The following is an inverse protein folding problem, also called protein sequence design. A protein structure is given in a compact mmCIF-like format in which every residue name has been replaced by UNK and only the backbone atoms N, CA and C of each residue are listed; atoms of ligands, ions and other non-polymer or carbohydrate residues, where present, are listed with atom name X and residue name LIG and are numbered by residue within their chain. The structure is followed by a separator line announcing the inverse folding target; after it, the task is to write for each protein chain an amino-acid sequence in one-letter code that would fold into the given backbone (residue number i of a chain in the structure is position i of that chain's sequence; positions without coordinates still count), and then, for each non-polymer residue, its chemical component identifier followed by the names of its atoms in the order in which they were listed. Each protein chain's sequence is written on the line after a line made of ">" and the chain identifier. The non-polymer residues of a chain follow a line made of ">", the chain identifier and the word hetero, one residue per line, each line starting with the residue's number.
data_IF_362207655820
#
_entry.id   IF_362207655820
#
_cell.length_a   1.000
_cell.length_b   1.000
_cell.length_c   1.000
_cell.angle_alpha   90.00
_cell.angle_beta   90.00
_cell.angle_gamma   90.00
#
_symmetry.space_group_name_H-M   'P 1'
#
loop_
_entity.id
_entity.type
_entity.pdbx_description
1 polymer ?
#
# COMPACT_ATOMS: atom_id res chain seq x y z
N UNK A 1 -15.34 4.33 19.16
CA UNK A 1 -14.23 3.80 18.39
C UNK A 1 -13.84 5.04 17.05
N UNK A 2 -12.30 5.82 17.39
CA UNK A 2 -11.97 6.76 16.28
C UNK A 2 -11.46 5.99 15.32
N UNK A 3 -11.32 5.95 14.10
CA UNK A 3 -11.18 5.08 13.19
C UNK A 3 -9.59 6.35 12.35
N UNK A 4 -8.64 5.86 12.76
CA UNK A 4 -7.52 6.21 12.36
C UNK A 4 -6.49 5.95 11.53
N UNK A 5 -6.06 7.05 10.99
CA UNK A 5 -4.98 6.55 9.44
C UNK A 5 -4.07 7.91 8.96
N UNK A 6 -3.08 7.36 8.57
CA UNK A 6 -2.50 8.24 7.94
C UNK A 6 -2.64 8.28 6.16
N UNK A 7 -2.61 9.06 5.26
CA UNK A 7 -2.85 8.74 3.68
C UNK A 7 -1.60 10.41 3.19
N UNK A 8 -0.32 9.64 3.09
CA UNK A 8 0.42 10.50 2.18
C UNK A 8 0.83 10.32 0.79
N UNK A 9 0.59 11.52 -0.24
CA UNK A 9 0.27 11.63 -1.43
C UNK A 9 -0.33 10.52 -2.22
N UNK A 10 -1.76 10.23 -1.47
CA UNK A 10 -2.38 9.69 -2.40
C UNK A 10 -3.50 9.73 -3.74
N UNK A 11 -3.60 11.34 -3.76
CA UNK A 11 -4.43 12.35 -4.30
C UNK A 11 -3.89 11.77 -5.75
N UNK A 12 -2.42 12.14 -6.20
CA UNK A 12 -1.76 11.85 -7.13
C UNK A 12 -1.64 10.96 -7.74
N UNK A 13 -1.12 9.75 -6.59
CA UNK A 13 -0.14 8.56 -7.09
C UNK A 13 -1.18 7.64 -7.88
N UNK A 14 -0.66 6.68 -9.02
CA UNK A 14 -1.06 5.92 -9.60
C UNK A 14 -1.60 4.43 -8.56
N UNK A 15 -0.39 4.09 -7.86
CA UNK A 15 -0.32 3.06 -6.78
C UNK A 15 0.04 3.71 -5.47
N UNK A 16 -1.37 3.02 -4.54
CA UNK A 16 -1.04 3.16 -2.90
C UNK A 16 -0.41 2.38 -2.48
N UNK A 17 0.50 2.43 -1.64
CA UNK A 17 0.92 0.99 -0.85
C UNK A 17 0.28 1.28 0.69
N UNK A 18 -0.55 0.25 0.65
CA UNK A 18 -1.04 0.13 2.32
C UNK A 18 -0.09 -0.86 2.96
N UNK A 19 0.36 -0.51 4.35
CA UNK A 19 1.15 -0.69 5.22
C UNK A 19 1.07 -0.19 6.57
N UNK A 20 1.43 -1.21 7.73
CA UNK A 20 1.30 -0.71 9.07
C UNK A 20 2.34 -1.00 9.88
N UNK A 21 2.56 -0.48 11.18
CA UNK A 21 3.34 -0.93 12.16
C UNK A 21 5.32 -0.95 11.31
N UNK A 22 5.79 -1.60 11.76
CA UNK A 22 7.33 -1.44 11.16
C UNK A 22 7.51 -1.31 9.47
N UNK A 23 6.47 -2.14 8.90
CA UNK A 23 6.46 -2.27 7.41
C UNK A 23 6.30 -0.84 6.83
N UNK A 24 5.25 -0.29 7.13
CA UNK A 24 5.13 1.35 6.98
C UNK A 24 6.00 2.39 6.91
N UNK A 25 7.06 2.08 7.91
CA UNK A 25 8.37 2.72 7.51
C UNK A 25 9.12 2.70 6.82
N UNK A 26 9.74 1.00 6.26
CA UNK A 26 10.22 0.79 5.16
C UNK A 26 9.49 1.29 3.75
N UNK A 27 8.67 1.03 4.13
CA UNK A 27 7.43 1.50 2.96
C UNK A 27 8.05 3.19 2.44
N UNK A 28 7.58 3.92 3.65
CA UNK A 28 7.69 5.39 3.25
C UNK A 28 9.63 6.00 2.96
N UNK A 29 10.21 4.99 3.58
CA UNK A 29 11.86 5.99 2.86
C UNK A 29 11.77 5.00 1.14
N UNK A 30 10.85 3.80 0.86
CA UNK A 30 10.93 3.17 -0.46
C UNK A 30 10.33 4.59 -1.11
N UNK A 31 9.29 4.64 -0.87
CA UNK A 31 8.29 5.83 -1.62
C UNK A 31 9.25 6.98 -1.44
N UNK A 32 9.86 7.75 -0.78
CA UNK A 32 10.49 8.93 -0.88
C UNK A 32 11.20 8.51 -2.18
N UNK A 33 12.29 7.49 -2.31
CA UNK A 33 13.21 7.56 -3.60
C UNK A 33 12.54 7.42 -4.79
N UNK A 34 11.35 6.80 -4.37
CA UNK A 34 10.66 6.62 -5.71
C UNK A 34 9.73 7.74 -6.39
N UNK A 35 9.66 8.67 -5.40
CA UNK A 35 9.00 10.11 -5.81
C UNK A 35 10.17 11.05 -5.91
N UNK A 36 11.27 10.82 -5.29
CA UNK A 36 12.39 11.94 -6.27
C UNK A 36 12.83 11.36 -7.94
N UNK A 37 12.43 10.57 -8.40
CA UNK A 37 12.36 9.88 -9.70
C UNK A 37 10.95 10.29 -9.95
N UNK A 38 9.95 10.54 -9.52
CA UNK A 38 9.08 11.38 -9.92
C UNK A 38 7.83 10.73 -10.67
N UNK A 39 7.72 8.94 -9.35
CA UNK A 39 6.96 8.13 -9.62
C UNK A 39 5.45 8.50 -8.61
N UNK A 40 4.25 8.39 -9.14
CA UNK A 40 3.72 8.92 -8.61
C UNK A 40 3.06 7.87 -7.44
N UNK A 41 3.46 7.31 -6.88
CA UNK A 41 2.70 6.38 -5.45
C UNK A 41 2.65 7.26 -4.03
N UNK A 42 2.19 6.19 -3.37
CA UNK A 42 1.45 7.02 -2.23
C UNK A 42 1.45 6.27 -0.99
N UNK A 43 1.47 6.68 0.10
CA UNK A 43 1.33 5.60 1.52
C UNK A 43 0.03 5.82 2.18
N UNK A 44 -0.50 5.06 2.11
CA UNK A 44 -2.25 4.79 3.06
C UNK A 44 -1.77 3.72 4.03
N UNK A 45 -1.76 4.47 5.84
CA UNK A 45 -1.15 3.86 6.90
C UNK A 45 -2.28 3.69 7.95
N UNK A 46 -3.40 2.70 7.92
CA UNK A 46 -4.00 2.50 9.07
C UNK A 46 -2.99 2.58 10.31
N UNK A 47 -3.28 3.75 11.15
CA UNK A 47 -3.09 3.58 12.80
C UNK A 47 -4.25 2.82 13.83
N UNK A 48 -5.69 2.73 13.28
CA UNK A 48 -6.56 1.96 13.61
C UNK A 48 -6.77 0.97 13.16
N UNK A 49 -6.43 -0.49 13.34
CA UNK A 49 -6.70 -1.79 12.93
C UNK A 49 -8.04 -1.99 12.98
N UNK A 50 -8.95 -2.01 14.14
CA UNK A 50 -10.28 -1.80 14.19
C UNK A 50 -10.95 -1.23 15.20
N UNK A 51 -11.49 -0.81 14.80
CA UNK A 51 -12.35 -0.97 13.33
C UNK A 51 -11.64 0.02 12.41
N UNK A 52 -11.14 -0.74 11.11
CA UNK A 52 -10.54 -0.75 9.90
C UNK A 52 -10.93 0.65 9.18
N UNK A 53 -10.47 1.40 8.52
CA UNK A 53 -10.52 2.50 7.45
C UNK A 53 -11.08 2.05 5.86
N UNK A 54 -12.10 1.56 6.13
CA UNK A 54 -12.93 0.92 4.85
C UNK A 54 -13.01 1.41 3.91
N UNK A 55 -14.42 2.60 4.61
CA UNK A 55 -14.90 3.61 3.79
C UNK A 55 -13.20 4.55 2.32
N UNK A 56 -12.28 5.16 2.96
CA UNK A 56 -11.54 5.45 2.31
C UNK A 56 -10.73 4.65 1.22
N UNK A 57 -10.30 3.67 1.68
CA UNK A 57 -10.16 2.63 0.81
C UNK A 57 -10.62 2.46 -0.46
N UNK A 58 -12.25 2.42 -0.10
CA UNK A 58 -12.83 2.50 -1.09
C UNK A 58 -13.05 3.30 -2.10
N UNK A 59 -13.27 5.00 -1.42
CA UNK A 59 -13.32 6.27 -2.44
C UNK A 59 -12.01 6.11 -2.96
N UNK A 60 -10.91 5.87 -2.30
CA UNK A 60 -9.44 5.63 -3.95
C UNK A 60 -9.23 4.21 -4.47
N UNK A 61 -10.48 3.56 -4.32
CA UNK A 61 -10.46 2.36 -5.35
C UNK A 61 -11.22 2.84 -6.55
N UNK A 62 -12.60 3.38 -5.90
CA UNK A 62 -13.58 4.05 -7.21
C UNK A 62 -12.92 5.32 -7.86
N UNK A 63 -12.18 6.13 -7.31
CA UNK A 63 -10.97 7.09 -8.61
C UNK A 63 -10.03 5.95 -9.02
N UNK A 64 -10.14 4.78 -8.86
CA UNK A 64 -9.31 4.20 -10.27
C UNK A 64 -7.77 3.40 -9.67
N UNK A 65 -8.04 3.90 -8.17
CA UNK A 65 -6.24 3.92 -8.23
C UNK A 65 -5.98 1.92 -7.95
N UNK A 66 -5.02 1.59 -7.69
CA UNK A 66 -4.65 0.47 -7.61
C UNK A 66 -3.56 0.49 -5.94
N UNK A 67 -3.35 -0.98 -5.47
CA UNK A 67 -3.15 -1.17 -4.29
C UNK A 67 -2.00 -2.14 -4.56
N UNK A 68 -0.95 -1.83 -3.56
CA UNK A 68 0.18 -2.70 -3.09
C UNK A 68 0.49 -2.96 -1.49
N UNK A 69 -0.35 -4.10 -0.80
CA UNK A 69 -0.43 -4.50 0.28
C UNK A 69 1.55 -5.02 0.70
N UNK A 70 1.80 -3.94 1.65
CA UNK A 70 2.78 -4.73 2.70
C UNK A 70 3.27 -4.81 3.72
N UNK A 71 3.22 -5.75 4.30
CA UNK A 71 3.24 -6.99 5.31
C UNK A 71 3.80 -7.42 6.09
N UNK A 72 3.78 -7.48 7.09
CA UNK A 72 4.98 -8.62 7.96
C UNK A 72 4.02 -10.11 8.75
N UNK A 73 3.01 -10.58 7.56
CA UNK A 73 2.18 -11.45 7.89
C UNK A 73 1.51 -12.22 6.85
N UNK A 74 1.25 -13.51 6.86
CA UNK A 74 0.43 -14.05 5.81
C UNK A 74 -1.08 -13.84 5.46
N UNK A 75 -1.37 -12.48 5.50
CA UNK A 75 -2.23 -11.81 5.00
C UNK A 75 -3.39 -11.65 5.90
N UNK A 76 -2.68 -11.03 6.75
CA UNK A 76 -3.91 -10.23 8.03
C UNK A 76 -4.13 -8.75 7.23
N UNK A 77 -3.66 -8.52 7.04
CA UNK A 77 -4.26 -7.24 6.26
C UNK A 77 -4.30 -6.96 4.97
N UNK A 78 -4.13 -7.98 4.03
CA UNK A 78 -4.33 -7.90 2.86
C UNK A 78 -6.02 -8.13 2.54
N UNK A 79 -6.16 -9.27 3.06
CA UNK A 79 -7.57 -9.22 3.00
C UNK A 79 -8.60 -8.16 3.87
N UNK A 80 -8.61 -7.30 4.60
CA UNK A 80 -8.91 -6.08 4.84
C UNK A 80 -9.46 -5.43 3.96
N UNK A 81 -8.14 -5.21 3.08
CA UNK A 81 -7.97 -4.54 2.22
C UNK A 81 -8.94 -4.49 0.60
N UNK A 82 -8.26 -5.90 0.44
CA UNK A 82 -9.20 -6.51 -0.52
C UNK A 82 -11.16 -6.39 -0.54
N UNK A 83 -11.73 -6.71 0.96
CA UNK A 83 -12.50 -6.70 1.42
C UNK A 83 -13.06 -4.96 1.45
N UNK A 84 -12.01 -3.97 1.66
CA UNK A 84 -12.50 -2.39 1.34
C UNK A 84 -12.45 -1.95 -0.07
N UNK A 85 -11.19 -2.84 -1.08
CA UNK A 85 -11.63 -2.33 -2.18
C UNK A 85 -12.70 -2.70 -2.74
N UNK A 86 -13.17 -3.98 -2.87
CA UNK A 86 -14.57 -4.87 -3.26
C UNK A 86 -13.86 -5.51 -4.71
N UNK A 87 -12.56 -5.22 -4.86
CA UNK A 87 -12.01 -5.77 -6.09
C UNK A 87 -10.29 -6.19 -5.97
N UNK A 88 -10.57 -7.19 -6.05
CA UNK A 88 -9.15 -8.22 -5.84
C UNK A 88 -8.08 -8.09 -7.02
N UNK A 89 -8.61 -7.62 -8.43
CA UNK A 89 -7.69 -7.57 -9.18
C UNK A 89 -7.15 -6.15 -9.30
N UNK A 90 -7.11 -5.07 -8.20
CA UNK A 90 -6.60 -4.04 -7.93
C UNK A 90 -5.82 -4.12 -7.38
N UNK A 91 -5.92 -5.50 -5.97
CA UNK A 91 -4.37 -5.27 -5.10
C UNK A 91 -3.64 -6.13 -5.10
N UNK A 92 -2.31 -5.76 -4.82
CA UNK A 92 -1.36 -6.88 -4.98
C UNK A 92 -0.64 -7.00 -3.35
N UNK A 93 0.29 -8.10 -3.31
CA UNK A 93 0.94 -8.35 -2.11
C UNK A 93 1.81 -8.91 -2.30
N UNK A 94 2.65 -8.13 -1.08
CA UNK A 94 4.17 -8.32 -0.92
C UNK A 94 4.05 -8.54 0.58
N UNK A 95 3.84 -9.91 1.12
CA UNK A 95 4.36 -10.16 2.55
C UNK A 95 5.50 -11.12 2.67
N UNK A 96 5.83 -10.72 3.99
CA UNK A 96 7.36 -11.21 4.95
C UNK A 96 6.79 -12.22 5.73
N UNK A 97 7.24 -13.26 6.21
CA UNK A 97 6.83 -14.34 6.99
C UNK A 97 7.75 -14.20 8.39
N UNK A 98 7.61 -14.79 9.06
CA UNK A 98 8.42 -15.32 10.00
C UNK A 98 9.47 -14.33 11.17
N UNK A 99 8.36 -12.95 10.97
CA UNK A 99 8.91 -11.83 11.58
C UNK A 99 10.22 -10.73 10.63
N UNK A 100 10.15 -11.54 9.95
CA UNK A 100 11.30 -10.47 8.73
C UNK A 100 10.81 -9.64 8.42
N UNK A 101 11.51 -8.41 8.49
CA UNK A 101 11.39 -6.63 7.91
C UNK A 101 11.34 -6.99 6.66
N UNK A 102 10.69 -6.30 6.10
CA UNK A 102 11.49 -5.97 4.05
C UNK A 102 12.23 -4.60 4.82
N UNK A 103 13.09 -4.75 3.43
CA UNK A 103 13.75 -4.19 3.17
C UNK A 103 13.64 -2.92 2.53
N UNK A 104 13.77 -1.66 2.45
CA UNK A 104 13.84 -0.68 1.86
C UNK A 104 13.79 -0.96 0.39
N UNK A 105 14.99 -1.68 -0.50
CA UNK A 105 15.49 -1.90 -1.39
C UNK A 105 14.17 -2.98 -1.81
N UNK A 106 13.85 -4.05 -1.49
CA UNK A 106 12.91 -4.98 -1.80
C UNK A 106 11.86 -4.53 -1.96
N UNK A 107 11.01 -3.34 -0.92
CA UNK A 107 10.23 -2.80 -1.64
C UNK A 107 9.89 -1.68 -2.40
N UNK A 108 11.28 -0.88 -2.40
CA UNK A 108 11.26 0.00 -3.94
C UNK A 108 11.10 -1.16 -5.38
N UNK A 109 12.40 -2.48 -5.51
CA UNK A 109 12.36 -2.65 -6.40
C UNK A 109 10.44 -3.86 -7.11
N UNK A 110 9.92 -3.86 -5.59
CA UNK A 110 8.47 -4.42 -6.01
C UNK A 110 7.43 -3.63 -6.68
N UNK A 111 7.32 -2.09 -5.67
CA UNK A 111 6.84 -0.72 -6.46
C UNK A 111 6.99 -0.63 -7.95
N UNK A 112 8.57 -0.39 -8.12
CA UNK A 112 8.93 -0.26 -9.43
C UNK A 112 8.53 -1.20 -10.45
N UNK A 113 8.57 -2.33 -10.09
CA UNK A 113 7.91 -3.57 -11.05
C UNK A 113 6.80 -3.45 -11.23
N UNK A 114 5.89 -3.19 -10.83
CA UNK A 114 4.50 -2.82 -10.86
C UNK A 114 3.92 -1.58 -11.45
N UNK A 115 4.85 -1.06 -11.14
CA UNK A 115 4.27 0.75 -11.95
C UNK A 115 4.76 0.60 -13.65
N UNK A 116 6.41 -0.46 -14.30
CA UNK A 116 6.18 -0.87 -15.01
C UNK A 116 5.38 -1.50 -15.87
N UNK A 117 4.69 -2.77 -15.03
CA UNK A 117 3.83 -3.09 -15.98
C UNK A 117 2.26 -2.76 -16.53
N UNK A 118 2.70 -1.33 -15.63
CA UNK A 118 1.28 -0.56 -15.70
C UNK A 118 1.32 0.32 -16.92
N UNK A 119 2.40 0.63 -17.49
CA UNK A 119 2.82 1.63 -18.65
C UNK A 119 2.82 0.88 -19.91
N UNK A 120 3.03 -0.52 -20.15
CA UNK A 120 2.40 -0.99 -21.14
C UNK A 120 1.15 -0.68 -21.53
N UNK A 121 0.30 0.21 -22.05
CA UNK A 121 -1.09 0.68 -23.07
C UNK A 121 -0.72 1.49 -24.14
#
# INVERSE_FOLDING_TARGET
>A
EEVRYEADGVDDADLIVVAYGTSSRVVRSAIALLREEGKKVGLFRPITLWPFPRQVLQELANKGKKFLVVEMSAGQLVEDVILAVNDRSKVKFFGKLNGTIPTVREVYEEIASLLRKGGAK
#
